data_IF_555309531447
#
_entry.id   IF_555309531447
#
_cell.length_a   1.000
_cell.length_b   1.000
_cell.length_c   1.000
_cell.angle_alpha   90.00
_cell.angle_beta   90.00
_cell.angle_gamma   90.00
#
_symmetry.space_group_name_H-M   'P 1'
#
loop_
_entity.id
_entity.type
_entity.pdbx_description
1 polymer ?
#
# COMPACT_ATOMS: atom_id res chain seq x y z
N UNK A 1 -4.97 6.17 3.64
CA UNK A 1 -5.62 5.43 4.99
C UNK A 1 -5.96 3.78 4.64
N UNK A 2 -5.16 2.63 5.98
CA UNK A 2 -4.91 1.74 6.19
C UNK A 2 -6.23 0.91 5.47
N UNK A 3 -7.17 1.57 5.64
CA UNK A 3 -8.54 0.74 5.31
C UNK A 3 -9.77 1.98 5.22
N UNK A 4 -11.24 1.29 4.28
CA UNK A 4 -11.98 1.96 4.22
C UNK A 4 -12.67 2.64 5.51
N UNK A 5 -13.31 4.01 5.30
CA UNK A 5 -14.03 4.54 5.92
C UNK A 5 -15.34 3.49 6.72
N UNK A 6 -14.96 3.44 8.24
CA UNK A 6 -15.72 2.88 8.89
C UNK A 6 -15.46 1.25 9.17
N UNK A 7 -14.13 0.83 8.15
CA UNK A 7 -13.81 -0.20 8.89
C UNK A 7 -12.50 -0.19 10.04
N UNK A 8 -12.07 -1.26 10.27
CA UNK A 8 -10.95 -1.41 11.30
C UNK A 8 -10.12 -2.02 11.06
N UNK A 9 -8.64 -1.31 11.07
CA UNK A 9 -7.14 -1.64 10.65
C UNK A 9 -6.86 -3.18 11.28
N UNK A 10 -6.42 -4.07 10.20
CA UNK A 10 -5.93 -5.48 11.38
C UNK A 10 -4.86 -5.24 11.62
N UNK A 11 -3.65 -5.65 12.47
CA UNK A 11 -2.87 -5.92 13.59
C UNK A 11 -2.61 -7.31 13.85
N UNK A 12 -1.66 -7.95 13.76
CA UNK A 12 -1.16 -8.88 14.55
C UNK A 12 -0.33 -8.85 15.28
N UNK A 13 -0.14 -9.17 16.70
CA UNK A 13 0.85 -8.71 17.58
C UNK A 13 2.12 -8.81 17.56
N UNK A 14 2.78 -10.05 16.79
CA UNK A 14 3.68 -10.66 16.47
C UNK A 14 4.80 -9.73 15.35
N UNK A 15 3.94 -9.80 14.23
CA UNK A 15 4.41 -9.21 13.01
C UNK A 15 3.96 -7.73 12.91
N UNK A 16 2.95 -7.03 13.84
CA UNK A 16 2.62 -5.84 13.39
C UNK A 16 1.28 -5.50 12.35
N UNK A 17 1.36 -4.48 12.16
CA UNK A 17 0.09 -4.20 11.39
C UNK A 17 -0.02 -4.75 9.65
N UNK A 18 -1.33 -5.63 9.45
CA UNK A 18 -0.82 -6.20 7.78
C UNK A 18 -0.57 -5.28 7.15
N UNK A 19 -0.97 -4.07 7.06
CA UNK A 19 -1.15 -3.40 5.97
C UNK A 19 0.35 -2.67 5.49
N UNK A 20 1.42 -2.13 6.92
CA UNK A 20 2.63 -1.73 6.62
C UNK A 20 3.46 -3.08 6.18
N UNK A 21 2.99 -4.73 6.78
CA UNK A 21 3.95 -5.10 6.39
C UNK A 21 4.10 -5.49 4.37
N UNK A 22 2.56 -5.82 4.18
CA UNK A 22 2.26 -5.48 2.68
C UNK A 22 2.81 -4.14 2.04
N UNK A 23 3.02 -3.24 2.62
CA UNK A 23 3.21 -2.13 1.99
C UNK A 23 4.62 -2.32 1.57
N UNK A 24 5.80 -2.51 2.67
CA UNK A 24 7.55 -2.46 2.71
C UNK A 24 7.19 -3.74 1.77
N UNK A 25 6.91 -4.64 1.55
CA UNK A 25 7.07 -5.97 0.81
C UNK A 25 6.82 -5.46 -0.45
N UNK A 26 5.74 -4.59 -0.69
CA UNK A 26 5.74 -4.24 -1.97
C UNK A 26 6.60 -3.06 -2.44
N UNK A 27 7.12 -2.23 -1.66
CA UNK A 27 7.88 -0.96 -2.11
C UNK A 27 9.35 -1.29 -2.03
N UNK A 28 10.04 -2.49 -1.36
CA UNK A 28 11.39 -3.16 -1.50
C UNK A 28 10.88 -3.81 -2.75
N UNK A 29 10.51 -4.51 -2.91
CA UNK A 29 10.56 -5.36 -4.40
C UNK A 29 9.64 -4.90 -5.86
N UNK A 30 9.30 -3.49 -5.77
CA UNK A 30 8.92 -2.93 -6.75
C UNK A 30 9.30 -1.18 -7.11
N UNK A 31 9.74 -0.52 -5.88
CA UNK A 31 10.26 0.71 -6.36
C UNK A 31 11.16 1.01 -6.94
N UNK A 32 12.19 -0.26 -7.96
CA UNK A 32 13.25 0.39 -8.41
C UNK A 32 12.46 0.47 -10.36
N UNK A 33 11.23 0.10 -10.24
CA UNK A 33 10.62 -0.17 -11.67
C UNK A 33 9.18 0.45 -11.62
N UNK A 34 8.76 1.03 -10.63
CA UNK A 34 6.91 1.40 -9.98
C UNK A 34 7.05 2.28 -9.67
N UNK A 35 5.86 3.48 -10.19
CA UNK A 35 5.84 4.99 -9.37
C UNK A 35 4.81 4.54 -8.62
N UNK A 36 5.32 5.51 -7.40
CA UNK A 36 4.74 5.37 -5.99
C UNK A 36 2.93 4.66 -6.24
N UNK A 37 1.88 5.54 -7.36
CA UNK A 37 0.68 5.27 -7.39
C UNK A 37 0.23 3.21 -7.60
N UNK A 38 1.12 3.00 -8.67
CA UNK A 38 1.54 1.58 -9.07
C UNK A 38 1.66 0.54 -7.87
N UNK A 39 2.88 0.98 -7.05
CA UNK A 39 3.14 0.87 -6.01
C UNK A 39 1.70 0.40 -4.82
N UNK A 40 1.06 1.34 -4.96
CA UNK A 40 0.16 1.39 -3.85
C UNK A 40 -1.45 0.51 -4.43
N UNK A 41 -1.91 0.75 -6.28
CA UNK A 41 -2.71 -0.35 -6.48
C UNK A 41 -2.10 -1.71 -6.70
N UNK A 42 -0.79 -2.15 -6.60
CA UNK A 42 -0.16 -3.72 -6.34
C UNK A 42 -0.39 -4.11 -4.37
N UNK A 43 -0.30 -3.06 -3.56
CA UNK A 43 -0.76 -2.91 -2.51
C UNK A 43 -2.52 -3.48 -2.17
N UNK A 44 -2.74 -2.75 -2.62
CA UNK A 44 -4.56 -3.06 -2.58
C UNK A 44 -4.70 -4.02 -3.45
N UNK A 45 -4.61 -4.77 -4.08
CA UNK A 45 -4.48 -5.52 -5.07
C UNK A 45 -4.83 -7.07 -4.08
N UNK A 46 -3.36 -7.34 -3.21
CA UNK A 46 -3.23 -7.79 -2.39
C UNK A 46 -4.62 -8.23 -1.44
N UNK A 47 -5.12 -7.17 -1.23
CA UNK A 47 -6.21 -7.04 0.12
C UNK A 47 -7.87 -7.60 -0.87
N UNK A 48 -7.56 -7.97 -2.61
CA UNK A 48 -9.01 -8.19 -2.92
C UNK A 48 -9.57 -9.07 -2.63
N UNK A 49 -9.10 -10.15 -1.98
CA UNK A 49 -10.12 -11.43 -1.23
C UNK A 49 -9.68 -11.19 0.56
N UNK A 50 -9.66 -9.74 1.20
CA UNK A 50 -9.60 -9.41 2.37
C UNK A 50 -10.73 -8.90 2.71
N UNK A 51 -11.83 -9.57 3.09
CA UNK A 51 -13.28 -9.19 3.59
C UNK A 51 -13.25 -8.11 4.79
N UNK A 52 -12.27 -7.48 5.08
CA UNK A 52 -12.07 -7.13 6.43
C UNK A 52 -11.19 -5.75 6.34
N UNK A 53 -10.58 -5.73 5.22
CA UNK A 53 -9.35 -4.43 4.92
C UNK A 53 -9.16 -4.00 3.42
N UNK A 54 -9.18 -3.36 3.37
CA UNK A 54 -9.31 -2.36 1.64
C UNK A 54 -8.58 -1.56 1.93
N UNK A 55 -6.84 -1.26 1.86
CA UNK A 55 -6.60 0.55 1.93
C UNK A 55 -7.13 1.09 0.39
N UNK A 56 -7.31 2.32 1.09
CA UNK A 56 -7.58 3.66 -0.07
C UNK A 56 -6.96 4.78 -0.06
N UNK A 57 -6.64 4.76 -1.33
CA UNK A 57 -5.93 6.47 -1.52
C UNK A 57 -7.09 7.59 -1.21
N UNK A 58 -6.79 8.51 -0.64
CA UNK A 58 -7.72 9.95 -0.58
C UNK A 58 -6.18 10.89 -1.19
N UNK A 59 -7.13 11.68 -1.49
CA UNK A 59 -6.83 13.05 -1.87
C UNK A 59 -5.30 13.14 -3.06
N UNK A 60 -5.55 12.30 -3.90
CA UNK A 60 -4.47 12.19 -4.94
C UNK A 60 -4.86 13.53 -5.28
N UNK A 61 -3.58 14.28 -5.84
CA UNK A 61 -3.64 15.25 -6.59
C UNK A 61 -2.20 15.41 -7.65
N UNK A 62 -1.65 14.15 -7.18
CA UNK A 62 -0.64 13.65 -8.15
C UNK A 62 -0.83 14.04 -9.68
N UNK A 63 -0.37 15.19 -10.63
CA UNK A 63 -0.19 15.26 -12.09
C UNK A 63 0.97 14.28 -12.78
N UNK A 64 1.70 14.17 -12.44
CA UNK A 64 2.71 13.42 -13.27
C UNK A 64 2.88 12.15 -12.16
N UNK A 65 4.02 11.25 -12.38
CA UNK A 65 4.35 9.66 -12.01
C UNK A 65 5.56 10.04 -11.04
N UNK A 66 5.29 9.65 -9.70
CA UNK A 66 6.21 10.05 -8.57
C UNK A 66 7.48 8.33 -8.43
N UNK A 67 8.22 8.53 -9.04
CA UNK A 67 9.28 7.15 -8.84
C UNK A 67 10.11 7.50 -7.67
N UNK A 68 10.78 6.48 -6.84
CA UNK A 68 11.52 6.49 -5.42
C UNK A 68 12.85 6.43 -5.80
N UNK A 69 13.18 6.42 -7.19
CA UNK A 69 14.41 5.58 -7.41
C UNK A 69 15.71 5.06 -6.29
N UNK A 70 15.39 3.65 -6.21
CA UNK A 70 16.29 3.63 -4.73
C UNK A 70 17.53 3.21 -5.17
N UNK A 71 18.63 3.88 -4.66
CA UNK A 71 20.25 2.89 -4.82
C UNK A 71 20.60 4.51 -6.36
N UNK A 72 20.23 5.39 -6.69
CA UNK A 72 20.74 6.41 -7.35
C UNK A 72 21.27 7.41 -6.23
#
# INVERSE_FOLDING_TARGET
MSCTLDTKSYRIPETGTLFIQKLVETINTHAHKDHIMELFRKVMKQFENSEWQMPSGDRCTLINNFYLFPGQ
#
